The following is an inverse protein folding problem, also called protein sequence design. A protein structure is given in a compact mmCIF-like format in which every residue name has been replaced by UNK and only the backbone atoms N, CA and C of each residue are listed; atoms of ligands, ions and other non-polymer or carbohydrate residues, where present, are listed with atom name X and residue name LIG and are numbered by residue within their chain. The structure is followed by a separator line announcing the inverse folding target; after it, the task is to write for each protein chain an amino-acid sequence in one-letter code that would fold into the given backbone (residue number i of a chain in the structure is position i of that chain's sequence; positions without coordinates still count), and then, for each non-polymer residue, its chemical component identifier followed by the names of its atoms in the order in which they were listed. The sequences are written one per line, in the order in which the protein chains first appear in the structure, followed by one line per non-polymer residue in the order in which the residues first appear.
data_IF_357374564191
#
_entry.id   IF_357374564191
#
_cell.length_a   1.000
_cell.length_b   1.000
_cell.length_c   1.000
_cell.angle_alpha   90.00
_cell.angle_beta   90.00
_cell.angle_gamma   90.00
#
_symmetry.space_group_name_H-M   'P 1'
#
loop_
_entity.id
_entity.type
_entity.pdbx_description
1 polymer ?
#
# COMPACT_ATOMS: atom_id res chain seq x y z
N UNK A 1 -6.59 10.72 -21.05
CA UNK A 1 -7.55 10.19 -19.96
C UNK A 1 -8.02 11.28 -19.10
N UNK A 2 -8.90 11.74 -18.79
CA UNK A 2 -9.83 12.14 -17.70
C UNK A 2 -9.66 11.43 -16.55
N UNK A 3 -8.50 11.19 -15.65
CA UNK A 3 -8.67 9.89 -14.73
C UNK A 3 -9.67 10.24 -13.48
N UNK A 4 -9.96 11.30 -13.16
CA UNK A 4 -11.54 11.72 -12.82
C UNK A 4 -11.68 10.93 -11.53
N UNK A 5 -12.78 10.34 -11.20
CA UNK A 5 -13.20 9.93 -9.45
C UNK A 5 -12.59 8.34 -10.00
N UNK A 6 -12.64 7.93 -11.29
CA UNK A 6 -12.55 6.20 -11.56
C UNK A 6 -11.21 6.25 -11.25
N UNK A 7 -9.93 6.74 -11.58
CA UNK A 7 -8.55 6.73 -11.82
C UNK A 7 -8.40 7.03 -10.21
N UNK A 8 -9.02 7.81 -9.17
CA UNK A 8 -9.15 7.22 -7.94
C UNK A 8 -9.60 6.88 -7.19
N UNK A 9 -10.55 5.02 -7.68
CA UNK A 9 -10.99 4.31 -7.24
C UNK A 9 -10.08 3.12 -7.38
N UNK A 10 -9.50 3.31 -8.68
CA UNK A 10 -8.43 2.25 -9.46
C UNK A 10 -7.01 2.53 -8.98
N UNK A 11 -6.74 3.61 -7.71
CA UNK A 11 -5.71 3.91 -7.57
C UNK A 11 -5.98 3.07 -5.98
N UNK A 12 -6.72 3.64 -5.24
CA UNK A 12 -7.35 3.20 -4.22
C UNK A 12 -7.57 1.28 -4.00
N UNK A 13 -8.30 1.27 -5.09
CA UNK A 13 -7.94 -0.55 -5.48
C UNK A 13 -6.88 -1.00 -5.31
N UNK A 14 -6.03 -0.64 -6.06
CA UNK A 14 -4.62 -0.81 -6.11
C UNK A 14 -3.50 -0.83 -4.86
N UNK A 15 -3.84 -0.01 -4.38
CA UNK A 15 -3.48 -0.05 -2.79
C UNK A 15 -3.54 -0.70 -1.78
N UNK A 16 -4.92 -1.24 -1.62
CA UNK A 16 -5.63 -2.40 -1.33
C UNK A 16 -5.33 -3.76 -1.58
N UNK A 17 -5.57 -3.49 -2.69
CA UNK A 17 -5.19 -5.34 -3.49
C UNK A 17 -3.68 -5.46 -3.54
N UNK A 18 -2.85 -4.96 -3.66
CA UNK A 18 -1.08 -5.28 -4.22
C UNK A 18 -0.63 -5.69 -2.22
N UNK A 19 -0.96 -5.31 -1.58
CA UNK A 19 -0.34 -5.91 -0.19
C UNK A 19 -0.70 -6.75 0.36
N UNK A 20 -1.80 -6.38 0.91
CA UNK A 20 -2.76 -7.18 2.01
C UNK A 20 -2.82 -8.74 1.45
N UNK A 21 -3.45 -9.00 0.64
CA UNK A 21 -3.83 -10.70 -0.24
C UNK A 21 -2.30 -11.24 -0.21
N UNK A 22 -1.32 -10.53 -0.92
CA UNK A 22 0.10 -11.21 -0.84
C UNK A 22 0.65 -11.89 0.41
N UNK A 23 0.25 -10.80 1.32
CA UNK A 23 0.90 -10.96 2.57
C UNK A 23 -0.24 -11.87 3.49
N UNK A 24 -1.39 -11.88 2.98
CA UNK A 24 -2.24 -12.64 3.96
C UNK A 24 -1.57 -14.22 2.84
N UNK A 25 -1.13 -14.21 1.45
CA UNK A 25 -1.40 -15.89 1.28
C UNK A 25 0.12 -16.23 1.56
N UNK A 26 1.15 -15.24 1.47
CA UNK A 26 2.56 -15.82 2.24
C UNK A 26 2.58 -15.87 3.84
N UNK A 27 1.99 -15.73 4.50
CA UNK A 27 1.65 -15.17 5.93
C UNK A 27 2.33 -16.38 6.62
N UNK A 28 1.67 -18.07 6.11
CA UNK A 28 2.32 -18.85 7.30
C UNK A 28 3.92 -19.83 6.86
N UNK A 29 4.76 -18.82 6.34
CA UNK A 29 6.07 -18.62 5.98
C UNK A 29 6.71 -17.83 6.89
N UNK A 30 5.71 -16.67 7.11
CA UNK A 30 6.59 -15.74 8.03
C UNK A 30 6.59 -15.79 9.65
N UNK A 31 7.82 -15.91 10.36
CA UNK A 31 7.54 -16.45 11.47
C UNK A 31 7.35 -15.48 12.43
N UNK A 32 6.99 -14.04 12.03
CA UNK A 32 6.95 -13.15 12.99
C UNK A 32 5.24 -12.25 13.20
N UNK A 33 4.60 -13.29 12.06
CA UNK A 33 3.12 -12.87 12.13
C UNK A 33 2.23 -14.15 13.04
N UNK A 34 1.67 -13.79 14.10
CA UNK A 34 0.83 -14.37 15.18
C UNK A 34 -0.84 -13.92 14.71
N UNK A 35 -0.91 -13.09 14.25
CA UNK A 35 -2.63 -12.64 13.84
C UNK A 35 -2.81 -12.23 12.52
N UNK A 36 -4.10 -12.09 12.12
CA UNK A 36 -4.84 -11.39 11.27
C UNK A 36 -4.45 -10.19 10.88
N UNK A 37 -4.30 -9.43 12.54
CA UNK A 37 -4.06 -7.65 12.62
C UNK A 37 -2.49 -7.08 12.11
N UNK A 38 -1.50 -8.43 12.34
CA UNK A 38 -0.13 -8.15 12.28
C UNK A 38 -0.27 -8.56 10.59
N UNK A 39 -0.90 -9.37 9.83
CA UNK A 39 -1.01 -8.67 8.56
C UNK A 39 -1.11 -8.09 8.06
N UNK A 40 -2.35 -7.33 8.34
CA UNK A 40 -3.64 -6.25 7.93
C UNK A 40 -1.99 -4.71 8.05
N UNK A 41 -1.47 -5.11 9.21
CA UNK A 41 -0.59 -3.93 9.88
C UNK A 41 0.64 -3.58 8.79
N UNK A 42 1.48 -4.86 8.63
CA UNK A 42 2.41 -5.14 7.72
C UNK A 42 2.31 -4.94 6.38
N UNK A 43 0.89 -5.04 6.46
CA UNK A 43 0.37 -5.14 4.85
C UNK A 43 -0.20 -3.59 4.69
N UNK A 44 -0.28 -2.90 5.41
CA UNK A 44 -0.94 -1.21 5.33
C UNK A 44 0.14 0.03 4.98
N UNK A 45 1.77 -0.48 6.09
CA UNK A 45 2.64 0.37 6.80
C UNK A 45 3.46 -0.06 5.22
N UNK A 46 3.37 0.30 4.42
CA UNK A 46 4.06 -0.18 2.65
C UNK A 46 3.40 1.45 1.75
N UNK A 47 3.69 2.36 1.87
CA UNK A 47 3.42 3.21 0.74
C UNK A 47 4.15 3.07 -0.45
N UNK A 48 3.39 3.16 -1.16
CA UNK A 48 4.23 3.32 -3.15
C UNK A 48 5.02 3.91 -2.93
N UNK A 49 6.27 4.69 -3.32
CA UNK A 49 7.20 5.21 -3.41
C UNK A 49 8.64 5.94 -4.93
N UNK A 50 9.58 5.99 -4.81
CA UNK A 50 9.99 6.17 -6.21
C UNK A 50 10.18 5.09 -6.82
N UNK A 51 10.72 3.69 -6.42
CA UNK A 51 10.58 2.87 -7.42
C UNK A 51 9.24 2.51 -8.37
N UNK A 52 7.91 3.24 -7.98
CA UNK A 52 6.94 2.92 -9.20
C UNK A 52 7.06 4.14 -9.86
N UNK A 53 8.03 5.60 -9.30
CA UNK A 53 7.78 6.36 -10.62
C UNK A 53 9.17 5.89 -11.27
N UNK A 54 10.34 5.40 -11.22
CA UNK A 54 11.89 4.75 -11.40
C UNK A 54 11.33 4.32 -12.74
N UNK A 55 10.42 2.91 -12.71
CA UNK A 55 9.69 2.10 -13.59
C UNK A 55 9.20 2.42 -14.52
N UNK A 56 7.99 3.62 -13.97
CA UNK A 56 7.19 4.05 -15.18
C UNK A 56 7.94 5.12 -16.49
N UNK A 57 9.04 5.86 -15.75
CA UNK A 57 9.57 6.64 -16.42
C UNK A 57 10.96 5.82 -17.30
N UNK A 58 11.33 4.64 -16.79
CA UNK A 58 11.71 3.80 -17.64
C UNK A 58 10.81 2.94 -18.29
N UNK A 59 9.44 2.20 -18.24
CA UNK A 59 8.33 1.79 -18.89
C UNK A 59 8.09 2.95 -20.76
N UNK A 60 8.38 4.51 -20.09
CA UNK A 60 7.97 5.75 -20.77
C UNK A 60 9.42 5.25 -22.03
N UNK A 61 10.33 5.99 -20.88
CA UNK A 61 11.85 5.80 -22.29
C UNK A 61 11.63 4.45 -23.19
N UNK A 62 11.46 3.31 -22.99
CA UNK A 62 11.31 1.97 -23.78
C UNK A 62 10.25 1.98 -24.78
N UNK A 63 9.33 2.32 -24.16
CA UNK A 63 8.10 1.88 -25.05
C UNK A 63 7.02 3.20 -26.04
N UNK A 64 7.94 4.34 -25.42
CA UNK A 64 6.94 5.41 -25.96
C UNK A 64 5.67 5.68 -25.45
N UNK A 65 5.25 4.69 -24.59
CA UNK A 65 3.89 5.20 -24.19
C UNK A 65 4.03 5.89 -22.63
N UNK A 66 3.34 7.34 -22.73
CA UNK A 66 3.19 7.97 -21.74
C UNK A 66 1.75 8.03 -20.62
N UNK A 67 1.01 7.08 -21.13
CA UNK A 67 -0.14 6.58 -20.64
C UNK A 67 0.00 6.34 -19.09
N UNK A 68 1.26 5.49 -18.72
CA UNK A 68 1.31 5.19 -17.42
C UNK A 68 1.75 6.00 -16.71
N UNK A 69 2.14 7.67 -16.96
CA UNK A 69 2.46 8.62 -15.82
C UNK A 69 1.79 9.28 -14.79
N UNK A 70 0.48 9.70 -15.40
CA UNK A 70 -0.78 9.75 -14.67
C UNK A 70 -1.13 8.80 -14.26
N UNK A 71 -1.22 7.68 -14.37
CA UNK A 71 -1.88 6.62 -13.60
C UNK A 71 -0.88 6.41 -12.53
N UNK A 72 0.35 6.45 -12.27
CA UNK A 72 1.78 5.91 -11.58
C UNK A 72 1.32 7.09 -10.51
N UNK A 73 1.77 8.53 -10.93
CA UNK A 73 1.66 9.55 -10.14
C UNK A 73 0.56 10.02 -9.40
N UNK A 74 -0.91 9.31 -9.60
CA UNK A 74 -2.12 9.57 -8.73
C UNK A 74 -1.83 8.38 -7.87
N UNK A 75 -1.40 7.29 -8.31
CA UNK A 75 -1.08 5.64 -6.65
C UNK A 75 -0.08 6.76 -5.86
N UNK A 76 0.75 7.06 -6.15
CA UNK A 76 1.98 7.62 -5.76
C UNK A 76 1.25 8.87 -4.25
N UNK A 77 0.65 9.44 -5.22
CA UNK A 77 0.12 10.75 -4.50
C UNK A 77 -0.87 10.11 -3.43
N UNK A 78 -1.79 9.74 -3.68
CA UNK A 78 -2.94 8.66 -2.77
C UNK A 78 -2.27 8.35 -1.76
N UNK A 79 -1.86 7.31 -2.31
CA UNK A 79 -0.86 6.18 -1.12
C UNK A 79 0.17 7.29 0.14
N UNK A 80 0.99 8.24 -0.67
CA UNK A 80 1.53 8.80 0.21
C UNK A 80 0.40 9.58 1.01
N UNK A 81 -0.91 10.23 1.13
CA UNK A 81 -1.92 10.63 1.69
C UNK A 81 -2.14 9.67 2.45
N UNK A 82 -2.78 8.92 2.23
CA UNK A 82 -3.35 7.75 2.97
C UNK A 82 -2.38 7.07 3.76
N UNK A 83 -1.77 6.50 3.35
CA UNK A 83 -0.77 6.48 4.85
C UNK A 83 -0.26 6.99 5.63
N UNK A 84 0.42 8.53 5.63
CA UNK A 84 0.57 9.75 5.87
C UNK A 84 -0.39 10.02 7.31
N UNK A 85 -1.46 9.87 6.75
CA UNK A 85 -3.05 10.46 7.38
C UNK A 85 -3.02 8.98 8.70
N UNK A 86 -3.09 7.97 7.92
CA UNK A 86 -3.54 6.49 8.79
C UNK A 86 -2.25 6.27 9.88
N UNK A 87 -1.20 6.89 9.59
CA UNK A 87 0.25 6.27 10.55
C UNK A 87 0.16 6.21 11.94
N UNK A 88 -0.18 7.34 12.09
CA UNK A 88 -0.29 7.59 13.81
C UNK A 88 -1.61 7.00 14.29
N UNK A 89 -2.70 7.05 14.09
CA UNK A 89 -3.50 6.54 14.06
C UNK A 89 -3.55 4.79 14.28
N UNK A 90 -3.24 4.19 13.05
CA UNK A 90 -3.09 2.77 12.94
C UNK A 90 -1.87 1.95 13.82
N UNK A 91 -0.89 2.83 14.16
CA UNK A 91 0.19 2.48 14.88
C UNK A 91 -0.30 2.36 16.44
N UNK A 92 -0.93 3.56 16.77
CA UNK A 92 -1.85 3.50 18.39
C UNK A 92 -2.60 2.20 18.64
N UNK A 93 -3.76 1.89 17.11
CA UNK A 93 -4.40 0.71 17.67
C UNK A 93 -3.54 -0.50 17.55
N UNK A 94 -2.60 -0.68 16.75
CA UNK A 94 -1.71 -1.75 17.08
C UNK A 94 -0.84 -1.89 18.41
N UNK A 95 -0.79 -1.24 18.39
CA UNK A 95 0.20 -0.80 20.28
C UNK A 95 -0.98 -1.45 21.52
N UNK A 96 -2.03 -0.88 21.13
CA UNK A 96 -2.89 -1.42 21.77
C UNK A 96 -3.14 -2.90 21.70
N UNK A 97 -3.48 -3.43 20.76
CA UNK A 97 -4.08 -4.67 20.23
C UNK A 97 -2.81 -5.50 20.88
N UNK A 98 -0.90 -4.75 20.66
CA UNK A 98 0.14 -5.78 21.31
C UNK A 98 -0.04 -5.73 23.04
N UNK A 99 -0.79 -4.99 23.51
CA UNK A 99 -0.40 -4.70 24.89
C UNK A 99 -1.88 -5.67 25.81
N UNK A 100 -2.72 -6.05 24.68
CA UNK A 100 -4.02 -6.58 24.95
C UNK A 100 -3.72 -7.59 25.36
N UNK A 101 -2.66 -8.59 23.88
CA UNK A 101 -2.33 -9.91 23.74
C UNK A 101 -1.15 -10.31 24.71
N UNK A 102 -0.17 -9.77 25.20
CA UNK A 102 1.02 -10.05 26.24
C UNK A 102 0.36 -9.71 27.78
N UNK A 103 -1.25 -9.17 27.68
CA UNK A 103 -1.21 -9.76 29.04
C UNK A 103 -2.59 -10.91 29.52
N UNK A 104 -2.53 -11.12 28.54
CA UNK A 104 -3.42 -12.46 28.23
C UNK A 104 -2.58 -13.83 28.30
#
# INVERSE_FOLDING_TARGET
MSLGLEGLLVAFLILLLHRIPILYLINPIIPNIRSNLDVLFAGWFGPVGIAAFYYSQFSMIQTGKEELWPIVSLVICVSIILHGITATYFTKLYERYLRKSGNE
#
